data_IF_592363231529
#
_entry.id   IF_592363231529
#
_cell.length_a   1.000
_cell.length_b   1.000
_cell.length_c   1.000
_cell.angle_alpha   90.00
_cell.angle_beta   90.00
_cell.angle_gamma   90.00
#
_symmetry.space_group_name_H-M   'P 1'
#
loop_
_entity.id
_entity.type
_entity.pdbx_description
1 polymer ?
#
# COMPACT_ATOMS: atom_id res chain seq x y z
N UNK A 1 -19.87 16.60 -13.21
CA UNK A 1 -18.94 16.43 -12.27
C UNK A 1 -18.43 14.67 -12.92
N UNK A 2 -17.24 14.59 -12.38
CA UNK A 2 -17.30 12.84 -12.90
C UNK A 2 -17.00 12.02 -11.40
N UNK A 3 -16.64 12.94 -10.37
CA UNK A 3 -17.18 11.80 -9.21
C UNK A 3 -18.03 13.16 -8.47
N UNK A 4 -18.69 12.27 -7.42
CA UNK A 4 -19.67 12.79 -6.38
C UNK A 4 -19.37 12.63 -5.50
N UNK A 5 -19.71 13.59 -3.60
CA UNK A 5 -19.99 13.45 -2.59
C UNK A 5 -20.69 12.60 -2.03
N UNK A 6 -20.97 11.36 -1.31
CA UNK A 6 -22.02 10.26 -0.54
C UNK A 6 -22.37 11.29 0.48
N UNK A 7 -23.73 10.98 1.05
CA UNK A 7 -24.42 11.81 2.17
C UNK A 7 -24.85 10.63 3.04
N UNK A 8 -24.70 9.28 2.47
CA UNK A 8 -24.99 8.14 3.27
C UNK A 8 -24.18 7.36 4.23
N UNK A 9 -24.80 6.94 5.04
CA UNK A 9 -23.79 6.64 6.06
C UNK A 9 -22.88 5.71 5.29
N UNK A 10 -21.28 5.27 6.47
CA UNK A 10 -20.42 4.59 5.45
C UNK A 10 -20.68 3.50 5.54
N UNK A 11 -19.93 2.58 4.85
CA UNK A 11 -19.98 1.07 4.46
C UNK A 11 -19.31 0.17 5.59
N UNK A 12 -18.75 1.10 6.88
CA UNK A 12 -17.94 0.32 7.55
C UNK A 12 -18.25 0.59 9.22
N UNK A 13 -17.88 -0.73 9.72
CA UNK A 13 -18.29 -0.83 11.84
C UNK A 13 -17.20 0.18 11.81
N UNK A 14 -17.65 0.65 13.22
CA UNK A 14 -16.54 1.74 14.27
C UNK A 14 -16.15 0.83 15.19
N UNK A 15 -14.57 1.08 15.09
CA UNK A 15 -14.24 0.05 16.25
C UNK A 15 -14.03 0.94 17.37
N UNK A 16 -14.67 0.35 18.83
CA UNK A 16 -14.03 1.27 19.94
C UNK A 16 -13.30 0.37 20.74
N UNK A 17 -11.97 1.19 21.02
CA UNK A 17 -10.69 0.88 21.54
C UNK A 17 -11.15 1.34 23.06
N UNK A 18 -10.54 0.62 23.82
CA UNK A 18 -10.64 0.89 25.30
C UNK A 18 -8.91 0.30 26.10
N UNK A 19 -8.36 1.22 26.73
CA UNK A 19 -6.91 0.65 26.99
C UNK A 19 -6.12 1.04 26.02
N UNK A 20 -4.69 0.66 26.25
CA UNK A 20 -3.78 0.90 25.80
C UNK A 20 -2.96 1.97 25.52
N UNK A 21 -2.71 2.43 24.43
CA UNK A 21 -2.35 3.73 24.26
C UNK A 21 -3.53 4.57 23.47
N UNK A 22 -3.58 5.92 24.12
CA UNK A 22 -4.57 6.61 23.64
C UNK A 22 -4.22 7.39 22.76
N UNK A 23 -2.76 7.77 22.22
CA UNK A 23 -2.57 8.09 20.89
C UNK A 23 -3.18 7.21 19.83
N UNK A 24 -3.11 6.31 19.81
CA UNK A 24 -3.89 4.95 18.86
C UNK A 24 -5.27 5.26 19.08
N UNK A 25 -5.71 4.91 20.01
CA UNK A 25 -7.26 5.64 20.01
C UNK A 25 -7.75 6.70 19.23
N UNK A 26 -6.93 7.97 19.66
CA UNK A 26 -7.57 9.38 19.34
C UNK A 26 -7.23 9.07 17.71
N UNK A 27 -6.32 9.03 17.09
CA UNK A 27 -5.76 9.17 15.46
C UNK A 27 -6.77 7.88 14.95
N UNK A 28 -7.26 6.68 15.54
CA UNK A 28 -8.65 6.35 14.97
C UNK A 28 -9.65 6.88 14.53
N UNK A 29 -9.95 7.27 16.21
CA UNK A 29 -11.28 8.08 16.11
C UNK A 29 -11.15 9.59 15.21
N UNK A 30 -10.15 10.01 15.04
CA UNK A 30 -10.24 11.49 13.90
C UNK A 30 -9.93 10.51 12.47
N UNK A 31 -9.03 9.38 12.24
CA UNK A 31 -8.76 9.11 10.90
C UNK A 31 -10.46 8.60 10.09
N UNK A 32 -11.37 7.85 11.38
CA UNK A 32 -12.66 7.60 10.93
C UNK A 32 -13.83 8.78 10.56
N UNK A 33 -13.35 10.06 11.05
CA UNK A 33 -14.03 11.41 10.01
C UNK A 33 -13.33 11.96 8.99
N UNK A 34 -11.99 11.34 8.76
CA UNK A 34 -11.31 12.18 7.70
C UNK A 34 -11.74 10.81 6.40
N UNK A 35 -11.92 9.67 6.83
CA UNK A 35 -12.06 8.64 5.83
C UNK A 35 -13.86 9.18 5.21
N UNK A 36 -14.47 9.43 6.03
CA UNK A 36 -15.70 9.92 5.88
C UNK A 36 -16.14 11.29 4.92
N UNK A 37 -15.37 12.34 5.13
CA UNK A 37 -15.26 13.10 4.26
C UNK A 37 -14.41 12.98 3.11
N UNK A 38 -13.68 12.03 2.65
CA UNK A 38 -13.07 11.70 1.65
C UNK A 38 -13.97 10.38 0.58
N UNK A 39 -15.18 10.24 1.11
CA UNK A 39 -15.90 9.49 0.30
C UNK A 39 -16.54 9.40 -1.22
N UNK A 40 -16.29 9.43 -2.22
CA UNK A 40 -16.75 9.88 -3.68
C UNK A 40 -17.23 8.68 -4.25
N UNK A 41 -18.75 8.83 -5.12
CA UNK A 41 -18.82 7.83 -6.33
C UNK A 41 -18.38 8.27 -7.52
N UNK A 42 -18.24 7.20 -8.26
CA UNK A 42 -18.62 8.19 -10.21
C UNK A 42 -19.49 8.01 -10.53
N UNK A 43 -20.23 8.67 -11.67
CA UNK A 43 -21.50 8.26 -12.23
C UNK A 43 -21.68 7.59 -13.36
N UNK A 44 -20.58 6.72 -13.39
CA UNK A 44 -20.75 5.46 -14.32
C UNK A 44 -21.43 4.09 -12.88
N UNK A 45 -20.99 4.33 -11.99
CA UNK A 45 -21.17 3.44 -10.95
C UNK A 45 -21.84 4.10 -9.52
N UNK A 46 -23.16 4.45 -9.88
CA UNK A 46 -23.83 4.88 -8.73
C UNK A 46 -23.93 4.10 -7.65
N UNK A 47 -23.92 4.54 -6.24
CA UNK A 47 -23.72 3.43 -5.24
C UNK A 47 -22.63 2.90 -5.42
N UNK A 48 -21.24 2.76 -5.87
CA UNK A 48 -20.25 2.26 -5.41
C UNK A 48 -19.48 3.74 -4.96
N UNK A 49 -19.11 3.06 -3.48
CA UNK A 49 -18.09 4.12 -2.65
C UNK A 49 -16.45 3.78 -3.43
N UNK A 50 -15.94 4.35 -3.36
CA UNK A 50 -14.50 4.92 -2.77
C UNK A 50 -13.66 6.12 -2.24
N UNK A 51 -12.85 6.17 -1.94
CA UNK A 51 -12.05 7.02 -1.22
C UNK A 51 -11.19 7.75 -1.70
N UNK A 52 -11.45 9.23 -2.11
CA UNK A 52 -10.37 10.39 -2.75
C UNK A 52 -8.96 10.04 -1.58
N UNK A 53 -7.91 10.28 -2.85
CA UNK A 53 -6.99 10.35 -2.61
C UNK A 53 -6.28 11.02 -1.09
N UNK A 54 -6.48 12.90 -1.69
CA UNK A 54 -6.75 13.21 0.03
C UNK A 54 -7.03 15.09 -0.93
N UNK A 55 -7.27 15.81 0.10
CA UNK A 55 -8.06 17.10 -0.08
C UNK A 55 -6.65 18.00 0.48
N UNK A 56 -6.60 19.22 -0.41
CA UNK A 56 -7.29 19.97 -1.45
C UNK A 56 -6.84 19.15 -3.05
N UNK A 57 -5.51 18.68 -3.37
CA UNK A 57 -5.16 18.44 -4.62
C UNK A 57 -5.44 17.12 -5.41
N UNK A 58 -5.62 15.98 -4.26
CA UNK A 58 -6.28 15.05 -5.05
C UNK A 58 -7.50 14.61 -4.59
N UNK A 59 -8.74 15.35 -4.71
CA UNK A 59 -9.61 14.78 -4.32
C UNK A 59 -10.71 14.46 -5.37
N UNK A 60 -10.33 13.40 -5.88
CA UNK A 60 -10.60 12.59 -7.56
C UNK A 60 -9.96 11.03 -6.71
N UNK A 61 -10.56 10.28 -7.85
CA UNK A 61 -10.06 8.72 -7.67
C UNK A 61 -8.87 8.70 -7.97
N UNK A 62 -8.13 8.33 -7.63
CA UNK A 62 -6.70 7.67 -7.56
C UNK A 62 -6.77 6.03 -7.68
N UNK A 63 -6.06 5.36 -8.49
CA UNK A 63 -5.65 4.04 -8.57
C UNK A 63 -5.26 2.80 -6.93
N UNK A 64 -3.88 3.42 -7.32
CA UNK A 64 -3.31 2.62 -6.13
C UNK A 64 -3.60 3.00 -4.36
N UNK A 65 -4.15 5.10 -4.51
CA UNK A 65 -4.66 5.67 -2.85
C UNK A 65 -5.32 4.68 -2.41
N UNK A 66 -6.78 4.48 -3.08
CA UNK A 66 -7.97 4.03 -2.97
C UNK A 66 -7.89 2.66 -2.78
N UNK A 67 -6.86 2.02 -3.45
CA UNK A 67 -6.80 0.34 -3.25
C UNK A 67 -6.25 0.47 -1.95
N UNK A 68 -4.81 1.19 -1.22
CA UNK A 68 -4.28 0.97 0.21
C UNK A 68 -5.11 1.16 0.50
N UNK A 69 -5.90 2.20 0.57
CA UNK A 69 -7.06 2.51 1.47
C UNK A 69 -8.01 1.86 1.74
N UNK A 70 -8.58 1.20 1.14
CA UNK A 70 -9.76 -0.16 1.39
C UNK A 70 -9.05 -0.92 1.71
N UNK A 71 -7.43 -1.34 1.11
CA UNK A 71 -6.75 -2.72 1.95
C UNK A 71 -6.52 -2.65 3.53
N UNK A 72 -6.37 -1.42 4.19
CA UNK A 72 -5.98 -0.64 5.68
C UNK A 72 -7.74 -1.20 6.20
N UNK A 73 -8.64 -0.52 5.16
CA UNK A 73 -9.62 -0.62 6.01
C UNK A 73 -10.69 -2.27 5.91
N UNK A 74 -10.40 -3.12 5.79
CA UNK A 74 -10.86 -4.81 5.57
C UNK A 74 -10.72 -4.88 7.57
N UNK A 75 -10.11 -4.87 8.22
CA UNK A 75 -10.61 -4.94 9.27
C UNK A 75 -12.21 -4.46 9.98
N UNK A 76 -12.72 -3.22 9.27
CA UNK A 76 -13.95 -2.90 9.52
C UNK A 76 -15.28 -3.40 9.00
N UNK A 77 -14.94 -3.70 7.59
CA UNK A 77 -15.75 -4.80 6.54
C UNK A 77 -15.10 -4.85 5.26
N UNK A 78 -15.63 -5.37 4.61
CA UNK A 78 -15.43 -5.49 2.90
C UNK A 78 -15.92 -4.64 2.22
N UNK A 79 -17.03 -4.09 2.57
CA UNK A 79 -18.18 -3.07 1.53
C UNK A 79 -17.14 -2.08 0.89
N UNK A 80 -16.67 -1.27 1.52
CA UNK A 80 -15.36 -0.48 1.08
C UNK A 80 -14.84 -0.91 -0.24
N UNK A 81 -13.52 -1.82 0.47
CA UNK A 81 -12.84 -2.30 -0.87
C UNK A 81 -13.66 -3.34 -2.07
N UNK A 82 -14.80 -3.58 -1.97
CA UNK A 82 -15.30 -4.35 -2.97
C UNK A 82 -16.32 -3.54 -3.94
N UNK A 83 -16.93 -2.57 -3.06
CA UNK A 83 -16.85 -1.03 -4.26
C UNK A 83 -15.51 -0.52 -4.58
N UNK A 84 -14.76 -0.16 -4.30
CA UNK A 84 -13.50 0.56 -4.95
C UNK A 84 -12.81 -0.47 -6.47
N UNK A 85 -13.07 -2.30 -6.15
CA UNK A 85 -12.65 -2.91 -6.78
C UNK A 85 -13.88 -2.95 -8.02
N UNK A 86 -14.53 -2.72 -7.90
CA UNK A 86 -15.89 -2.75 -8.74
C UNK A 86 -15.93 -1.40 -9.72
N UNK A 87 -15.51 -0.18 -9.06
CA UNK A 87 -15.40 1.49 -10.00
C UNK A 87 -13.71 0.81 -10.78
N UNK A 88 -12.76 0.55 -10.21
CA UNK A 88 -11.57 -0.07 -11.07
C UNK A 88 -11.24 -0.92 -11.98
N UNK A 89 -12.13 -1.89 -11.40
CA UNK A 89 -13.01 -2.76 -12.78
C UNK A 89 -13.45 -2.44 -14.03
N UNK A 90 -14.37 -1.34 -13.12
CA UNK A 90 -15.31 -0.36 -14.55
C UNK A 90 -14.92 0.55 -15.19
N UNK A 91 -13.10 1.14 -14.75
CA UNK A 91 -12.57 1.70 -15.42
C UNK A 91 -11.03 1.02 -16.17
N UNK A 92 -11.29 -0.33 -15.94
CA UNK A 92 -9.74 -0.79 -16.30
C UNK A 92 -9.84 -1.34 -17.96
N UNK A 93 -8.63 -0.94 -18.34
CA UNK A 93 -8.17 -0.46 -19.55
C UNK A 93 -8.22 -1.64 -20.52
N UNK A 94 -9.03 -1.26 -22.11
CA UNK A 94 -9.36 -2.37 -23.33
C UNK A 94 -8.68 -1.99 -24.29
N UNK A 95 -7.85 -0.85 -24.31
CA UNK A 95 -7.33 -0.69 -25.70
C UNK A 95 -5.33 0.10 -25.22
N UNK A 96 -4.93 0.02 -26.33
CA UNK A 96 -3.83 0.91 -25.75
C UNK A 96 -3.61 1.73 -26.98
N UNK A 97 -3.59 2.61 -25.99
CA UNK A 97 -3.44 4.07 -26.72
C UNK A 97 -2.05 4.41 -25.60
N UNK A 98 -1.12 5.33 -26.20
CA UNK A 98 0.19 6.00 -25.76
C UNK A 98 -0.05 7.10 -25.05
N UNK A 99 -0.80 8.06 -25.54
CA UNK A 99 -0.98 9.42 -24.61
C UNK A 99 -1.90 9.34 -23.02
N UNK A 100 -2.33 7.87 -23.32
CA UNK A 100 -3.41 7.94 -21.87
C UNK A 100 -2.31 6.69 -21.19
N UNK A 101 -1.16 6.21 -21.56
CA UNK A 101 -0.92 5.27 -21.37
C UNK A 101 -1.91 3.56 -20.68
N UNK A 102 -2.73 3.54 -21.85
CA UNK A 102 -3.76 2.68 -21.46
C UNK A 102 -3.54 0.94 -21.92
N UNK A 103 -3.55 0.24 -21.30
CA UNK A 103 -3.11 -0.76 -21.96
C UNK A 103 -4.33 -1.92 -21.75
N UNK A 104 -4.58 -3.19 -22.55
CA UNK A 104 -5.70 -4.31 -21.78
C UNK A 104 -5.40 -4.33 -20.53
N UNK A 105 -6.11 -4.37 -19.88
CA UNK A 105 -6.24 -5.41 -18.53
C UNK A 105 -5.55 -4.11 -17.34
N UNK A 106 -5.05 -3.09 -17.48
CA UNK A 106 -4.43 -1.85 -17.09
C UNK A 106 -5.47 -1.62 -15.93
N UNK A 107 -4.99 -1.24 -15.06
CA UNK A 107 -5.96 -0.15 -13.94
C UNK A 107 -4.94 1.01 -13.93
N UNK A 108 -6.20 2.09 -13.70
CA UNK A 108 -6.13 3.52 -14.20
C UNK A 108 -5.26 3.96 -12.80
N UNK A 109 -4.81 5.01 -13.04
CA UNK A 109 -3.54 5.56 -12.18
C UNK A 109 -4.76 7.10 -11.78
N UNK A 110 -5.04 7.98 -12.28
CA UNK A 110 -6.12 9.23 -12.35
C UNK A 110 -7.08 9.05 -13.20
N UNK A 111 -8.32 9.95 -11.64
CA UNK A 111 -9.31 9.94 -13.18
C UNK A 111 -9.92 11.90 -12.77
N UNK A 112 -9.88 12.68 -13.82
CA UNK A 112 -10.18 13.96 -13.73
C UNK A 112 -11.16 14.70 -14.61
N UNK A 113 -11.61 15.22 -13.87
CA UNK A 113 -12.41 16.03 -14.77
C UNK A 113 -12.21 16.77 -16.09
N UNK A 114 -10.89 16.83 -16.56
CA UNK A 114 -10.06 17.99 -17.32
C UNK A 114 -8.45 17.33 -17.75
N UNK A 115 -8.11 17.52 -18.43
CA UNK A 115 -6.52 17.71 -18.78
C UNK A 115 -6.03 18.11 -17.46
N UNK A 116 -4.74 17.38 -17.17
CA UNK A 116 -3.98 18.12 -16.29
C UNK A 116 -2.53 18.06 -16.92
N UNK A 117 -2.60 19.94 -16.87
CA UNK A 117 -1.41 20.39 -17.10
C UNK A 117 -0.35 20.71 -16.53
N UNK A 118 0.66 20.72 -16.18
CA UNK A 118 1.72 21.27 -15.59
C UNK A 118 3.00 21.79 -16.15
N UNK A 119 2.88 22.62 -16.76
CA UNK A 119 4.01 23.63 -18.00
C UNK A 119 5.11 23.23 -17.39
N UNK A 120 5.78 23.77 -15.90
CA UNK A 120 7.19 23.63 -15.52
C UNK A 120 7.24 22.70 -15.65
N UNK A 121 6.88 21.33 -15.79
CA UNK A 121 7.52 20.02 -15.73
C UNK A 121 7.26 19.57 -17.31
N UNK A 122 6.56 20.14 -18.17
CA UNK A 122 5.76 19.48 -19.51
C UNK A 122 5.12 18.88 -19.31
N UNK A 123 4.21 18.09 -18.09
CA UNK A 123 3.54 17.43 -17.88
C UNK A 123 1.81 17.63 -18.56
N UNK A 124 1.45 16.52 -19.38
CA UNK A 124 -0.14 16.99 -19.73
C UNK A 124 -0.69 15.15 -19.98
N UNK A 125 -1.43 15.50 -18.50
CA UNK A 125 -2.46 13.89 -18.53
C UNK A 125 -3.38 14.57 -18.95
N UNK A 126 -4.01 13.45 -19.17
CA UNK A 126 -5.87 13.27 -20.20
C UNK A 126 -6.32 13.02 -19.13
N UNK A 127 -8.35 13.01 -18.87
CA UNK A 127 -8.92 12.90 -18.04
C UNK A 127 -8.62 11.84 -17.37
N UNK A 128 -8.68 10.21 -17.92
CA UNK A 128 -8.66 8.90 -17.70
C UNK A 128 -6.98 8.74 -17.68
N UNK A 129 -5.95 8.82 -17.37
CA UNK A 129 -4.78 8.43 -17.21
C UNK A 129 -4.44 7.23 -16.40
N UNK A 130 -3.64 6.35 -17.27
CA UNK A 130 -2.70 4.86 -16.57
C UNK A 130 -1.94 5.05 -16.61
N UNK A 131 -0.39 5.89 -16.78
CA UNK A 131 0.48 5.91 -16.28
C UNK A 131 0.95 5.56 -14.69
N UNK A 132 0.62 4.03 -14.50
CA UNK A 132 1.29 2.89 -12.96
C UNK A 132 1.34 2.01 -13.75
N UNK A 133 2.84 1.48 -12.82
CA UNK A 133 3.00 -0.02 -12.80
C UNK A 133 2.53 -0.53 -12.08
N UNK A 134 1.59 0.01 -10.21
CA UNK A 134 1.71 -0.65 -9.40
C UNK A 134 0.20 -1.13 -9.46
N UNK A 135 -0.40 -0.37 -9.79
CA UNK A 135 -2.11 -0.48 -9.45
C UNK A 135 -3.34 -1.56 -9.95
N UNK A 136 -2.47 -2.23 -11.04
CA UNK A 136 -2.88 -3.51 -11.71
C UNK A 136 -2.77 -4.87 -10.87
N UNK A 137 -1.60 -4.76 -10.13
CA UNK A 137 -0.81 -5.93 -9.57
C UNK A 137 -1.60 -5.41 -8.08
N UNK A 138 -1.58 -4.42 -7.44
CA UNK A 138 -2.33 -4.00 -6.03
C UNK A 138 -3.55 -4.25 -6.06
N UNK A 139 -4.54 -4.21 -7.41
CA UNK A 139 -6.49 -4.14 -7.16
C UNK A 139 -6.10 -6.08 -7.23
N UNK A 140 -5.43 -6.59 -7.47
CA UNK A 140 -5.13 -8.06 -7.54
C UNK A 140 -5.41 -8.56 -6.16
N UNK A 141 -4.36 -7.89 -5.59
CA UNK A 141 -3.91 -8.12 -3.72
C UNK A 141 -5.15 -7.68 -2.70
N UNK A 142 -5.80 -6.23 -3.59
CA UNK A 142 -7.29 -6.22 -3.01
C UNK A 142 -8.05 -6.95 -3.11
N UNK A 143 -7.95 -7.49 -4.48
CA UNK A 143 -9.68 -8.97 -4.01
C UNK A 143 -9.49 -9.99 -3.42
N UNK A 144 -8.02 -10.22 -3.32
CA UNK A 144 -7.83 -11.57 -2.87
C UNK A 144 -7.74 -11.08 -1.00
N UNK A 145 -7.29 -10.17 -0.60
CA UNK A 145 -7.78 -10.08 0.84
C UNK A 145 -8.83 -9.76 1.14
N UNK A 146 -9.64 -8.95 0.32
CA UNK A 146 -11.22 -8.90 0.42
C UNK A 146 -12.10 -10.23 0.55
N UNK A 147 -11.52 -11.31 -0.34
CA UNK A 147 -12.23 -12.70 0.04
C UNK A 147 -11.80 -13.23 1.37
N UNK A 148 -10.74 -12.92 1.47
CA UNK A 148 -9.81 -13.49 2.94
C UNK A 148 -10.53 -13.00 3.83
N UNK A 149 -10.71 -11.36 3.87
CA UNK A 149 -11.56 -11.18 4.95
C UNK A 149 -13.26 -11.29 5.10
N UNK A 150 -13.53 -11.97 4.16
CA UNK A 150 -15.41 -12.27 3.64
C UNK A 150 -16.16 -11.38 3.04
N UNK A 151 -14.98 -11.04 1.51
CA UNK A 151 -16.18 -10.53 0.64
C UNK A 151 -16.82 -12.00 -0.18
N UNK A 152 -18.37 -11.62 0.39
CA UNK A 152 -18.98 -12.52 -0.65
C UNK A 152 -18.48 -13.53 -1.84
N UNK A 153 -18.42 -14.82 -1.71
CA UNK A 153 -18.26 -15.63 -3.25
C UNK A 153 -18.79 -15.09 -4.45
N UNK A 154 -19.89 -14.50 -4.69
CA UNK A 154 -20.42 -14.25 -5.89
C UNK A 154 -19.82 -12.82 -6.44
N UNK A 155 -19.55 -11.64 -4.81
CA UNK A 155 -18.87 -10.68 -6.03
C UNK A 155 -17.74 -10.83 -6.38
N UNK A 156 -16.69 -12.08 -5.80
CA UNK A 156 -15.27 -12.42 -6.08
C UNK A 156 -15.68 -12.80 -7.32
N UNK A 157 -16.64 -13.55 -7.75
CA UNK A 157 -16.77 -14.52 -8.94
C UNK A 157 -17.08 -13.41 -10.10
N UNK A 158 -18.31 -12.37 -9.55
CA UNK A 158 -18.28 -11.21 -10.73
C UNK A 158 -16.52 -10.50 -11.13
N UNK A 159 -16.17 -10.74 -10.12
CA UNK A 159 -14.66 -9.60 -10.76
C UNK A 159 -13.33 -10.85 -11.92
N UNK A 160 -14.04 -12.62 -11.38
CA UNK A 160 -13.01 -12.98 -11.54
C UNK A 160 -12.67 -12.75 -13.84
N UNK A 161 -12.84 -12.21 -14.24
CA UNK A 161 -12.71 -11.41 -15.87
C UNK A 161 -12.18 -10.69 -15.55
N UNK A 162 -11.97 -9.59 -14.91
CA UNK A 162 -11.19 -8.11 -14.57
C UNK A 162 -9.80 -9.07 -14.03
N UNK A 163 -9.63 -9.81 -13.29
CA UNK A 163 -8.85 -11.14 -12.74
C UNK A 163 -7.55 -11.44 -13.58
N UNK A 164 -8.36 -12.21 -14.63
CA UNK A 164 -7.68 -12.73 -15.47
C UNK A 164 -7.24 -11.62 -16.75
N UNK A 165 -8.04 -10.69 -16.81
CA UNK A 165 -6.84 -9.05 -17.76
C UNK A 165 -6.24 -8.63 -17.01
N UNK A 166 -6.05 -8.66 -15.85
CA UNK A 166 -4.81 -7.98 -14.96
C UNK A 166 -3.44 -9.08 -14.69
N UNK A 167 -3.74 -10.14 -14.26
CA UNK A 167 -2.59 -10.88 -14.42
C UNK A 167 -1.84 -11.32 -15.88
N UNK A 168 -2.82 -11.14 -16.94
CA UNK A 168 -2.88 -11.07 -18.30
C UNK A 168 -2.16 -9.88 -19.03
N UNK A 169 -2.01 -8.88 -17.93
CA UNK A 169 -1.70 -7.51 -17.86
C UNK A 169 0.18 -7.47 -17.86
N UNK A 170 -0.08 -8.22 -16.31
CA UNK A 170 1.28 -8.46 -16.28
C UNK A 170 2.41 -9.02 -16.70
N UNK A 171 2.21 -9.61 -17.60
CA UNK A 171 2.98 -10.44 -17.82
C UNK A 171 3.16 -10.27 -19.84
N UNK A 172 2.08 -9.55 -20.13
CA UNK A 172 2.08 -9.59 -21.76
C UNK A 172 2.30 -7.83 -21.74
N UNK A 173 2.31 -7.09 -20.79
CA UNK A 173 2.69 -5.72 -21.11
C UNK A 173 3.66 -4.53 -20.04
N UNK A 174 3.43 -5.76 -18.85
CA UNK A 174 4.37 -4.94 -17.84
C UNK A 174 6.48 -5.22 -17.73
N UNK A 175 6.01 -6.63 -18.45
CA UNK A 175 7.53 -6.81 -19.02
C UNK A 175 7.64 -6.17 -20.04
N UNK A 176 8.02 -5.15 -20.48
CA UNK A 176 8.30 -4.69 -22.11
C UNK A 176 9.54 -5.27 -22.76
N UNK A 177 10.58 -5.64 -22.04
CA UNK A 177 11.91 -6.69 -22.82
C UNK A 177 12.25 -7.71 -22.20
N UNK A 178 10.91 -8.41 -22.04
CA UNK A 178 11.01 -9.59 -21.72
C UNK A 178 11.81 -10.24 -21.00
N UNK A 179 12.35 -9.42 -19.91
CA UNK A 179 13.64 -10.35 -18.95
C UNK A 179 12.71 -10.78 -17.81
N UNK A 180 11.54 -10.96 -18.09
CA UNK A 180 10.85 -11.68 -16.70
C UNK A 180 10.46 -10.12 -15.33
N UNK A 181 10.89 -9.15 -15.45
CA UNK A 181 10.65 -8.25 -14.79
C UNK A 181 9.61 -7.19 -14.74
N UNK A 182 8.74 -6.59 -14.14
CA UNK A 182 7.58 -5.63 -14.19
C UNK A 182 8.29 -4.39 -14.66
N UNK A 183 8.13 -3.15 -15.55
CA UNK A 183 8.81 -2.11 -15.89
C UNK A 183 7.90 -1.21 -16.30
N UNK A 184 8.44 0.11 -15.81
CA UNK A 184 7.74 0.95 -16.86
C UNK A 184 8.65 2.37 -17.38
N UNK A 185 7.94 2.64 -18.62
CA UNK A 185 8.51 4.45 -19.10
C UNK A 185 6.89 4.61 -19.90
N UNK A 186 7.97 6.05 -19.66
CA UNK A 186 6.63 7.32 -20.70
C UNK A 186 7.19 7.18 -21.99
N UNK A 187 6.46 6.66 -23.15
CA UNK A 187 7.12 6.60 -24.21
C UNK A 187 6.64 8.11 -25.35
N UNK A 188 5.67 8.92 -24.61
CA UNK A 188 5.25 9.98 -25.16
C UNK A 188 5.93 11.72 -24.51
N UNK A 189 6.67 11.69 -23.20
CA UNK A 189 7.29 12.76 -23.29
C UNK A 189 6.58 13.67 -22.30
N UNK A 190 5.17 13.38 -22.14
CA UNK A 190 4.31 14.50 -21.48
C UNK A 190 3.60 13.44 -20.36
N UNK A 191 3.65 12.05 -20.27
CA UNK A 191 3.15 11.44 -19.18
C UNK A 191 3.87 11.95 -17.84
N UNK A 192 3.89 11.29 -16.95
CA UNK A 192 4.40 10.79 -15.44
C UNK A 192 6.04 10.07 -16.10
N UNK A 193 7.17 10.90 -15.03
CA UNK A 193 8.53 10.24 -15.68
C UNK A 193 8.72 9.26 -14.54
N UNK A 194 8.26 8.78 -13.84
CA UNK A 194 8.06 8.10 -12.58
C UNK A 194 6.64 7.44 -12.11
N UNK A 195 6.04 6.15 -12.55
CA UNK A 195 4.99 5.67 -12.43
C UNK A 195 4.88 4.43 -11.34
N UNK A 196 5.56 4.46 -10.36
CA UNK A 196 5.61 3.93 -9.16
C UNK A 196 4.66 4.64 -8.19
N UNK A 197 4.73 4.41 -6.67
CA UNK A 197 4.39 4.60 -5.37
C UNK A 197 5.03 6.16 -5.56
N UNK A 198 6.53 6.76 -5.74
CA UNK A 198 6.99 8.00 -5.48
C UNK A 198 7.36 8.24 -7.22
N UNK A 199 6.09 8.80 -7.35
CA UNK A 199 5.96 8.94 -8.65
C UNK A 199 6.27 10.61 -9.09
N UNK A 200 6.86 11.02 -8.23
CA UNK A 200 7.90 12.73 -8.08
C UNK A 200 9.13 12.37 -9.12
N UNK A 201 9.74 13.17 -10.34
CA UNK A 201 10.63 13.19 -11.41
C UNK A 201 11.82 12.75 -11.00
N UNK A 202 11.82 12.80 -9.45
CA UNK A 202 13.12 12.87 -8.66
C UNK A 202 13.16 11.72 -7.91
N UNK A 203 12.28 10.90 -7.48
CA UNK A 203 12.61 10.02 -7.25
C UNK A 203 12.98 8.42 -6.83
N UNK A 204 13.54 8.33 -8.43
CA UNK A 204 14.29 6.92 -8.12
C UNK A 204 16.01 7.91 -8.77
N UNK A 205 16.57 7.49 -7.49
CA UNK A 205 17.74 8.30 -7.70
C UNK A 205 18.86 7.19 -7.22
N UNK A 206 20.05 7.33 -7.61
CA UNK A 206 21.48 6.98 -6.97
C UNK A 206 21.64 7.01 -6.19
N UNK A 207 22.56 6.65 -5.11
CA UNK A 207 22.89 7.31 -3.76
C UNK A 207 23.77 8.94 -4.24
N UNK A 208 24.27 8.66 -4.99
CA UNK A 208 25.14 9.78 -5.61
C UNK A 208 23.95 10.91 -6.10
N UNK A 209 22.72 10.99 -5.53
CA UNK A 209 22.36 11.51 -6.00
C UNK A 209 21.90 11.56 -7.51
N UNK A 210 22.01 10.99 -8.87
CA UNK A 210 21.92 11.20 -10.17
C UNK A 210 20.52 10.36 -10.29
N UNK A 211 19.87 10.55 -11.04
CA UNK A 211 18.55 9.95 -11.42
C UNK A 211 18.68 9.02 -11.99
N UNK A 212 17.94 7.53 -12.17
CA UNK A 212 18.29 6.66 -12.61
C UNK A 212 16.96 6.97 -13.95
N UNK A 213 17.99 6.42 -15.04
CA UNK A 213 17.24 6.40 -16.62
C UNK A 213 16.52 4.88 -16.59
N UNK A 214 15.26 5.30 -17.52
CA UNK A 214 14.09 4.46 -17.46
C UNK A 214 14.38 3.47 -19.20
N UNK A 215 13.72 2.30 -19.34
CA UNK A 215 12.78 2.41 -18.32
C UNK A 215 12.65 1.46 -16.96
N UNK A 216 12.14 1.70 -16.17
CA UNK A 216 12.37 1.27 -14.58
C UNK A 216 11.74 0.33 -14.16
N UNK A 217 12.49 -0.91 -12.98
CA UNK A 217 12.14 -1.96 -12.84
C UNK A 217 12.25 -1.57 -11.12
N UNK A 218 11.14 -1.25 -10.38
CA UNK A 218 10.95 -0.99 -8.87
C UNK A 218 11.10 -2.33 -7.98
N UNK A 219 11.54 -2.34 -7.40
CA UNK A 219 11.63 -3.38 -6.40
C UNK A 219 10.23 -3.51 -5.77
N UNK A 220 9.25 -2.99 -5.21
CA UNK A 220 8.14 -2.75 -4.32
C UNK A 220 7.32 -3.76 -5.55
N UNK A 221 7.47 -2.93 -7.47
CA UNK A 221 6.49 -3.69 -7.98
C UNK A 221 6.98 -5.08 -8.17
N UNK A 222 7.92 -5.59 -8.20
CA UNK A 222 8.43 -6.92 -8.72
C UNK A 222 7.21 -7.66 -7.07
N UNK A 223 7.71 -7.17 -5.90
CA UNK A 223 7.04 -7.61 -4.69
C UNK A 223 5.42 -8.29 -4.72
N UNK A 224 4.52 -6.94 -5.37
CA UNK A 224 3.30 -6.54 -5.37
C UNK A 224 2.79 -7.79 -6.70
N UNK A 225 3.90 -7.53 -7.84
CA UNK A 225 3.50 -8.77 -8.98
C UNK A 225 3.47 -10.35 -8.30
N UNK A 226 4.82 -10.59 -7.62
CA UNK A 226 4.88 -11.57 -6.87
C UNK A 226 3.55 -11.97 -6.33
N UNK A 227 2.88 -11.18 -5.12
CA UNK A 227 1.91 -10.88 -4.40
C UNK A 227 0.77 -12.07 -5.27
N UNK A 228 0.60 -10.52 -6.22
CA UNK A 228 -0.88 -10.82 -6.86
C UNK A 228 -0.91 -11.95 -7.99
N UNK A 229 0.71 -12.84 -8.38
CA UNK A 229 0.21 -13.74 -9.30
C UNK A 229 -0.34 -15.30 -8.09
N UNK A 230 0.54 -14.98 -7.08
CA UNK A 230 0.13 -16.00 -5.95
C UNK A 230 -1.42 -16.02 -5.60
N UNK A 231 -1.89 -14.64 -5.43
CA UNK A 231 -3.24 -14.66 -4.78
C UNK A 231 -4.17 -14.73 -6.07
N UNK A 232 -3.95 -14.55 -7.31
CA UNK A 232 -4.74 -14.68 -8.11
C UNK A 232 -4.43 -16.21 -8.44
N UNK A 233 -3.59 -16.96 -8.09
CA UNK A 233 -3.53 -18.12 -8.53
C UNK A 233 -4.27 -19.32 -7.43
N UNK A 234 -4.71 -18.64 -6.67
CA UNK A 234 -5.34 -19.45 -5.31
C UNK A 234 -6.97 -18.73 -5.43
N UNK A 235 -7.19 -17.69 -5.82
CA UNK A 235 -8.50 -17.64 -6.24
C UNK A 235 -8.97 -18.02 -7.34
N UNK A 236 -8.63 -18.44 -8.52
CA UNK A 236 -8.49 -19.62 -9.91
C UNK A 236 -8.57 -20.91 -9.11
N UNK A 237 -7.95 -21.02 -8.54
CA UNK A 237 -8.11 -22.63 -7.69
C UNK A 237 -9.61 -22.66 -6.89
N UNK A 238 -9.44 -21.61 -6.30
CA UNK A 238 -10.85 -21.70 -5.65
C UNK A 238 -12.23 -21.59 -6.42
N UNK A 239 -12.04 -21.13 -7.19
CA UNK A 239 -13.59 -20.46 -8.21
C UNK A 239 -13.29 -21.59 -9.09
N UNK A 240 -12.33 -22.57 -9.71
CA UNK A 240 -12.31 -23.56 -10.43
C UNK A 240 -12.19 -23.04 -11.86
N UNK A 241 -11.27 -21.94 -11.77
CA UNK A 241 -10.63 -21.41 -13.51
C UNK A 241 -9.42 -21.84 -13.37
N UNK A 242 -9.32 -22.27 -14.55
CA UNK A 242 -7.94 -22.95 -15.33
C UNK A 242 -6.67 -22.00 -14.87
N UNK A 243 -5.70 -21.97 -14.90
CA UNK A 243 -4.50 -21.31 -14.78
C UNK A 243 -3.27 -21.01 -13.48
N UNK A 244 -4.40 -21.17 -12.17
CA UNK A 244 -3.47 -21.22 -11.07
C UNK A 244 -1.82 -21.94 -11.16
N UNK A 245 -1.94 -22.92 -11.33
CA UNK A 245 -0.46 -23.60 -11.43
C UNK A 245 0.59 -22.87 -12.25
N UNK A 246 -0.13 -22.13 -13.53
CA UNK A 246 0.82 -21.45 -14.52
C UNK A 246 1.58 -20.02 -14.08
N UNK A 247 0.19 -19.34 -13.27
CA UNK A 247 0.04 -18.03 -12.32
C UNK A 247 1.65 -18.43 -10.81
N UNK A 248 1.81 -19.32 -10.51
CA UNK A 248 2.71 -19.62 -9.68
C UNK A 248 3.83 -19.80 -10.19
N UNK A 249 3.96 -20.86 -11.21
CA UNK A 249 5.09 -21.21 -12.15
C UNK A 249 5.80 -19.20 -12.66
N UNK A 250 4.97 -18.31 -12.96
CA UNK A 250 5.11 -17.33 -13.05
C UNK A 250 5.74 -16.44 -11.96
N UNK A 251 5.40 -16.34 -10.92
CA UNK A 251 5.21 -16.04 -9.75
C UNK A 251 7.14 -16.28 -9.44
N UNK A 252 7.08 -17.89 -9.51
CA UNK A 252 8.40 -18.77 -9.05
C UNK A 252 9.45 -17.81 -9.97
N UNK A 253 9.11 -17.60 -11.44
CA UNK A 253 10.33 -16.96 -12.48
C UNK A 253 10.79 -15.52 -11.74
N UNK A 254 9.78 -15.11 -11.47
CA UNK A 254 10.02 -13.57 -10.96
C UNK A 254 10.56 -13.96 -9.59
N UNK A 255 10.67 -14.47 -8.72
CA UNK A 255 11.62 -13.97 -7.46
C UNK A 255 12.48 -14.61 -7.74
N UNK A 256 13.14 -15.73 -8.66
CA UNK A 256 14.33 -16.23 -9.11
C UNK A 256 15.24 -14.87 -9.55
N UNK A 257 14.39 -14.31 -10.48
CA UNK A 257 15.43 -13.06 -11.61
C UNK A 257 15.36 -11.78 -10.54
N UNK A 258 14.36 -11.49 -9.54
CA UNK A 258 14.68 -10.75 -8.45
C UNK A 258 15.66 -10.89 -7.65
N UNK A 259 15.91 -12.36 -7.22
CA UNK A 259 16.67 -12.53 -6.50
C UNK A 259 18.31 -12.35 -7.16
N UNK A 260 18.50 -12.75 -7.45
CA UNK A 260 19.45 -12.72 -9.22
C UNK A 260 20.02 -10.78 -9.59
N UNK A 261 19.09 -10.51 -9.43
CA UNK A 261 19.51 -9.14 -9.82
C UNK A 261 19.66 -7.80 -9.01
N UNK A 262 18.51 -7.74 -8.12
CA UNK A 262 18.58 -6.77 -7.28
C UNK A 262 19.12 -6.75 -5.78
N UNK A 263 19.51 -7.73 -5.39
CA UNK A 263 20.67 -7.91 -4.48
C UNK A 263 21.83 -6.73 -4.50
N UNK A 264 22.33 -5.77 -3.92
CA UNK A 264 23.23 -5.45 -3.90
C UNK A 264 24.37 -5.39 -2.01
N UNK A 265 25.83 -4.95 -2.01
CA UNK A 265 26.22 -4.88 -0.80
C UNK A 265 26.95 -3.83 -0.43
N UNK A 266 26.74 -3.20 0.70
CA UNK A 266 27.28 -1.98 1.42
C UNK A 266 27.81 -2.31 2.76
N UNK A 267 28.42 -1.14 3.36
CA UNK A 267 28.94 -1.74 4.35
C UNK A 267 28.23 -2.35 5.90
N UNK A 268 27.18 -1.95 5.73
CA UNK A 268 25.51 -2.30 6.41
C UNK A 268 25.42 -3.60 6.30
N UNK A 269 25.55 -4.34 5.09
CA UNK A 269 25.13 -5.85 4.29
C UNK A 269 24.33 -5.71 3.44
N UNK A 270 23.73 -6.62 3.04
CA UNK A 270 23.04 -6.69 1.49
C UNK A 270 21.62 -6.30 1.75
N UNK A 271 20.95 -5.63 0.75
CA UNK A 271 19.59 -4.97 0.73
C UNK A 271 19.87 -4.68 -0.62
N UNK A 272 18.18 -4.99 -1.11
CA UNK A 272 17.77 -4.63 -2.61
C UNK A 272 17.68 -3.19 -2.73
N UNK A 273 18.09 -3.28 -4.35
CA UNK A 273 18.34 -2.04 -4.81
C UNK A 273 16.93 -1.19 -4.79
N UNK A 274 16.84 -0.17 -4.94
CA UNK A 274 15.21 0.74 -5.03
C UNK A 274 14.79 0.28 -6.92
N UNK A 275 15.39 -0.19 -7.68
CA UNK A 275 15.18 -0.14 -9.21
C UNK A 275 16.40 -0.90 -9.90
N UNK A 276 15.62 -1.41 -10.99
CA UNK A 276 17.12 -1.54 -11.97
C UNK A 276 16.52 -0.74 -12.84
N UNK A 277 17.69 -0.36 -13.61
CA UNK A 277 17.58 1.23 -14.55
C UNK A 277 17.69 0.92 -16.54
N UNK A 278 17.68 1.38 -17.29
CA UNK A 278 17.57 0.74 -18.45
C UNK A 278 18.39 -0.18 -19.38
N UNK A 279 19.65 0.41 -18.14
CA UNK A 279 20.53 -0.89 -18.85
C UNK A 279 21.07 -1.98 -17.40
N UNK A 280 19.89 -2.01 -16.82
CA UNK A 280 19.59 -3.36 -15.88
C UNK A 280 20.35 -3.44 -14.59
N UNK A 281 21.08 -1.88 -14.16
CA UNK A 281 21.98 -1.93 -13.29
C UNK A 281 21.26 -1.43 -12.32
N UNK A 282 21.83 -2.50 -10.63
CA UNK A 282 21.01 -2.01 -9.39
C UNK A 282 20.91 -0.34 -9.28
N UNK A 283 20.64 0.15 -8.85
CA UNK A 283 19.88 1.56 -8.30
C UNK A 283 20.41 1.53 -6.83
N UNK A 284 20.88 2.22 -6.44
CA UNK A 284 22.09 1.77 -5.29
C UNK A 284 21.31 2.60 -3.85
N UNK A 285 20.22 3.40 -3.63
CA UNK A 285 20.21 4.11 -3.13
C UNK A 285 19.20 3.09 -1.91
N UNK A 286 19.21 3.30 -0.61
CA UNK A 286 18.74 2.66 0.51
C UNK A 286 17.33 3.53 0.81
N UNK A 287 15.77 2.93 0.83
CA UNK A 287 14.56 3.76 0.12
C UNK A 287 13.85 3.07 1.29
N UNK A 288 12.42 3.31 1.39
CA UNK A 288 10.91 2.85 2.29
C UNK A 288 10.84 1.88 1.64
N UNK A 289 10.85 1.56 0.51
CA UNK A 289 10.38 1.10 -0.93
C UNK A 289 10.97 -0.62 -0.11
N UNK A 290 12.22 -0.33 0.69
CA UNK A 290 12.27 -2.17 1.31
C UNK A 290 11.20 -2.67 1.90
N UNK A 291 10.49 -1.67 2.63
CA UNK A 291 9.49 -2.25 3.43
C UNK A 291 8.10 -2.71 2.83
N UNK A 292 7.58 -2.33 1.30
CA UNK A 292 6.33 -3.08 0.79
C UNK A 292 7.13 -4.63 0.29
N UNK A 293 8.46 -5.24 0.77
CA UNK A 293 9.02 -6.36 0.30
C UNK A 293 8.10 -7.23 1.15
N UNK A 294 8.36 -6.81 2.14
CA UNK A 294 8.15 -7.67 3.26
C UNK A 294 6.77 -7.93 3.39
N UNK A 295 6.03 -9.03 3.89
CA UNK A 295 4.55 -9.97 3.93
C UNK A 295 4.24 -10.14 2.46
N UNK A 296 4.79 -9.92 1.36
CA UNK A 296 4.44 -10.53 -0.02
C UNK A 296 4.94 -11.50 -0.73
N UNK A 297 5.84 -12.42 0.60
CA UNK A 297 6.28 -13.98 0.21
C UNK A 297 7.38 -13.62 -0.84
N UNK A 298 7.89 -12.90 -1.61
CA UNK A 298 8.75 -12.42 -2.45
C UNK A 298 10.56 -12.61 -1.63
N UNK A 299 10.45 -12.59 -0.55
CA UNK A 299 12.20 -12.74 -0.02
C UNK A 299 11.45 -13.78 1.03
N UNK A 300 12.73 -14.68 0.55
CA UNK A 300 12.98 -15.63 2.16
C UNK A 300 13.27 -14.63 3.47
N UNK A 301 13.36 -16.17 4.24
CA UNK A 301 13.49 -15.46 6.14
C UNK A 301 14.62 -14.59 6.39
N UNK A 302 15.83 -15.14 5.67
CA UNK A 302 16.94 -14.06 5.97
C UNK A 302 17.28 -12.94 5.14
N UNK A 303 16.45 -12.72 4.02
CA UNK A 303 16.26 -11.73 2.90
C UNK A 303 15.20 -11.23 3.78
N UNK A 304 14.42 -11.47 4.94
CA UNK A 304 13.14 -10.51 4.84
C UNK A 304 13.98 -9.95 6.59
N UNK A 305 15.44 -10.71 7.49
CA UNK A 305 15.56 -10.24 7.94
C UNK A 305 16.78 -9.43 8.06
N UNK A 306 17.57 -9.34 6.99
CA UNK A 306 18.31 -7.94 6.54
C UNK A 306 17.19 -7.21 6.07
N UNK A 307 16.51 -6.97 5.23
CA UNK A 307 15.39 -5.77 5.26
C UNK A 307 14.87 -5.01 6.40
N UNK A 308 14.78 -6.10 7.71
CA UNK A 308 14.10 -5.86 8.56
C UNK A 308 14.42 -4.71 9.52
N UNK A 309 15.91 -4.96 9.70
CA UNK A 309 16.97 -4.27 10.00
C UNK A 309 17.49 -2.77 9.49
N UNK A 310 17.17 -2.96 8.04
CA UNK A 310 17.71 -1.70 7.71
C UNK A 310 16.32 -0.63 7.42
N UNK A 311 15.19 -0.96 7.74
CA UNK A 311 13.91 -0.37 8.00
C UNK A 311 14.75 0.00 9.32
N UNK A 312 14.61 0.05 10.61
CA UNK A 312 14.88 0.66 11.59
C UNK A 312 15.93 1.14 12.15
N UNK A 313 17.02 0.98 10.66
CA UNK A 313 18.67 2.07 10.83
C UNK A 313 17.90 3.81 11.14
N UNK A 314 19.19 3.77 11.69
CA UNK A 314 18.85 5.70 11.90
C UNK A 314 18.71 6.46 11.05
N UNK A 315 19.68 6.01 9.34
CA UNK A 315 19.26 6.60 8.37
C UNK A 315 18.24 6.56 7.63
N UNK A 316 16.93 5.62 8.03
CA UNK A 316 15.93 5.45 7.62
C UNK A 316 14.62 5.53 8.44
N UNK A 317 14.75 5.39 10.14
CA UNK A 317 14.12 5.75 10.97
C UNK A 317 14.05 6.92 11.54
N UNK A 318 13.08 7.92 11.31
CA UNK A 318 13.35 9.12 11.84
C UNK A 318 13.19 9.47 13.28
N UNK A 319 12.12 8.76 13.62
CA UNK A 319 11.68 8.00 15.20
C UNK A 319 10.33 9.39 15.31
N UNK A 320 9.84 9.60 13.90
CA UNK A 320 8.40 10.10 13.79
C UNK A 320 7.95 8.85 12.46
N UNK A 321 8.56 8.12 11.76
CA UNK A 321 8.21 7.40 11.13
C UNK A 321 9.43 6.78 10.01
N UNK A 322 9.04 6.25 8.84
CA UNK A 322 9.86 5.88 8.04
C UNK A 322 10.30 7.04 6.96
N UNK A 323 11.87 7.45 6.94
CA UNK A 323 11.66 8.13 5.55
C UNK A 323 12.00 7.51 4.69
N UNK A 324 11.47 8.42 3.21
CA UNK A 324 11.84 7.98 1.74
C UNK A 324 12.63 7.29 1.29
N UNK A 325 14.11 7.85 1.80
CA UNK A 325 15.51 7.99 1.55
C UNK A 325 16.31 8.11 2.69
N UNK A 326 17.37 7.01 2.71
CA UNK A 326 17.88 7.31 3.66
C UNK A 326 19.47 9.01 3.74
N UNK A 327 19.06 9.60 4.90
CA UNK A 327 20.48 10.13 5.18
C UNK A 327 21.73 10.33 5.05
N UNK A 328 22.30 9.34 4.24
CA UNK A 328 23.31 8.90 3.70
C UNK A 328 23.18 8.80 2.15
N UNK A 329 22.22 9.39 1.53
CA UNK A 329 21.51 9.77 0.02
C UNK A 329 22.16 10.91 -0.07
N UNK A 330 23.16 11.48 -1.33
CA UNK A 330 23.19 12.79 -1.79
C UNK A 330 22.08 13.34 -2.16
N UNK A 331 21.08 12.50 -2.31
CA UNK A 331 19.62 13.46 -2.63
C UNK A 331 18.87 13.76 -1.54
N UNK A 332 19.43 12.98 -0.65
CA UNK A 332 18.55 12.93 0.62
C UNK A 332 18.10 14.57 1.06
N UNK A 333 16.73 15.33 1.16
CA UNK A 333 16.19 16.70 1.67
C UNK A 333 14.95 15.86 2.43
N UNK A 334 15.03 15.94 3.83
CA UNK A 334 13.99 15.83 4.99
C UNK A 334 12.54 16.64 4.13
N UNK A 335 12.66 17.60 3.46
CA UNK A 335 11.37 18.21 2.87
C UNK A 335 11.18 17.53 1.46
N UNK A 336 12.00 17.08 0.93
CA UNK A 336 11.89 16.39 -0.77
C UNK A 336 10.82 15.43 -0.57
N UNK A 337 9.79 15.71 -1.41
CA UNK A 337 8.34 15.14 -1.57
C UNK A 337 8.44 13.32 -1.61
N UNK A 338 9.80 12.54 -1.83
CA UNK A 338 9.87 11.60 -1.98
C UNK A 338 11.10 11.23 -1.98
N UNK A 339 11.94 12.01 -1.27
CA UNK A 339 13.43 11.96 -1.47
C UNK A 339 14.18 12.02 0.00
N UNK A 340 13.18 12.07 1.11
CA UNK A 340 13.51 12.01 2.80
C UNK A 340 12.37 12.23 3.51
N UNK A 341 11.16 12.94 3.17
CA UNK A 341 9.83 13.18 3.51
C UNK A 341 9.52 11.67 4.40
N UNK A 342 8.62 11.73 5.29
CA UNK A 342 8.05 10.48 5.85
C UNK A 342 6.74 10.35 5.54
N UNK A 343 6.19 9.03 4.75
CA UNK A 343 4.93 9.44 4.24
C UNK A 343 4.05 8.23 5.35
N UNK A 344 3.12 8.91 5.59
CA UNK A 344 2.74 8.08 7.02
C UNK A 344 1.44 6.47 6.49
N UNK A 345 1.43 6.09 5.05
CA UNK A 345 1.27 4.90 4.80
C UNK A 345 2.13 4.09 4.40
N UNK A 346 3.33 4.56 3.40
CA UNK A 346 4.54 3.60 3.40
C UNK A 346 5.35 3.07 4.76
N UNK A 347 5.06 3.98 5.75
CA UNK A 347 5.41 3.76 7.73
C UNK A 347 3.96 2.72 7.69
N UNK A 348 3.15 2.65 7.15
CA UNK A 348 2.03 1.93 7.83
C UNK A 348 2.15 0.05 6.74
N UNK A 349 2.81 0.38 6.14
CA UNK A 349 2.78 -0.86 5.23
C UNK A 349 4.39 -1.14 5.31
N UNK A 350 5.16 -0.93 5.50
CA UNK A 350 6.05 -1.14 6.42
C UNK A 350 6.13 -2.00 7.85
N UNK A 351 5.28 -1.34 8.68
CA UNK A 351 4.56 -2.06 10.40
C UNK A 351 4.00 -3.41 9.73
N UNK A 352 3.35 -3.22 8.85
CA UNK A 352 2.31 -4.50 8.60
C UNK A 352 3.14 -5.89 8.33
N UNK A 353 3.97 -5.32 7.17
CA UNK A 353 5.16 -6.75 6.47
C UNK A 353 6.06 -6.75 7.43
N UNK A 354 6.64 -6.05 8.25
CA UNK A 354 7.27 -6.50 9.91
C UNK A 354 6.38 -7.41 10.55
N UNK A 355 4.96 -6.80 10.87
CA UNK A 355 4.45 -7.94 11.75
C UNK A 355 4.07 -9.06 11.16
N UNK A 356 3.73 -9.01 9.45
CA UNK A 356 3.45 -10.26 8.73
C UNK A 356 4.98 -11.26 9.18
N UNK A 357 5.98 -10.77 9.21
CA UNK A 357 7.07 -11.54 9.12
C UNK A 357 7.49 -12.02 10.40
N UNK A 358 6.76 -11.64 11.06
CA UNK A 358 7.21 -12.28 12.74
C UNK A 358 8.25 -10.75 13.49
N UNK A 359 8.78 -9.99 12.65
CA UNK A 359 9.52 -8.86 13.20
C UNK A 359 8.94 -8.02 14.38
N UNK A 360 8.71 -8.46 15.29
CA UNK A 360 7.51 -7.34 16.44
C UNK A 360 8.06 -6.37 16.76
N UNK A 361 9.27 -6.56 17.16
CA UNK A 361 9.93 -5.27 18.03
C UNK A 361 10.06 -4.48 16.30
N UNK A 362 10.48 -4.57 15.71
CA UNK A 362 10.39 -3.53 14.33
C UNK A 362 9.72 -2.80 14.02
N UNK A 363 8.48 -3.80 13.73
CA UNK A 363 7.09 -3.11 13.92
C UNK A 363 6.66 -2.28 14.47
N UNK A 364 6.96 -2.31 16.12
CA UNK A 364 6.63 -1.79 16.94
C UNK A 364 7.45 -0.49 17.37
N UNK A 365 8.71 -0.66 16.57
CA UNK A 365 9.32 0.96 16.87
C UNK A 365 8.65 1.61 15.70
N UNK A 366 8.65 1.41 14.53
CA UNK A 366 7.79 2.15 13.18
C UNK A 366 6.74 2.72 13.71
N UNK A 367 5.45 1.91 14.51
CA UNK A 367 4.30 1.96 14.99
C UNK A 367 4.79 3.14 16.21
N UNK A 368 5.52 2.79 17.02
CA UNK A 368 5.54 3.83 18.07
C UNK A 368 6.17 5.25 17.41
N UNK A 369 6.42 5.37 16.50
CA UNK A 369 7.16 6.57 15.65
C UNK A 369 5.97 7.37 15.56
N UNK A 370 5.30 7.08 14.63
CA UNK A 370 3.87 7.06 13.75
C UNK A 370 2.97 7.68 15.15
N UNK A 371 2.60 7.02 16.29
CA UNK A 371 1.77 7.45 17.60
C UNK A 371 2.70 8.83 18.01
N UNK A 372 4.31 9.00 17.88
CA UNK A 372 4.88 9.76 18.46
C UNK A 372 4.63 11.31 17.65
N UNK A 373 4.58 11.09 16.25
CA UNK A 373 4.13 12.24 15.27
C UNK A 373 2.81 12.65 15.13
N UNK A 374 1.58 11.79 15.50
CA UNK A 374 0.27 12.42 15.58
C UNK A 374 -0.67 13.18 16.60
N UNK A 375 -0.63 13.45 17.83
CA UNK A 375 -0.53 15.01 18.43
C UNK A 375 0.18 16.23 17.67
N UNK A 376 1.67 15.95 16.85
CA UNK A 376 1.97 17.16 16.13
C UNK A 376 0.84 17.59 14.91
N UNK A 377 -0.11 16.86 14.70
CA UNK A 377 -0.76 17.36 13.65
C UNK A 377 -2.57 16.99 13.99
N UNK A 378 -2.76 17.05 15.56
CA UNK A 378 -3.98 16.93 16.14
C UNK A 378 -4.64 15.63 15.76
N UNK A 379 -4.19 14.88 15.76
CA UNK A 379 -3.82 12.79 15.52
C UNK A 379 -4.81 13.27 13.68
N UNK A 380 -4.99 14.22 12.83
CA UNK A 380 -5.17 14.02 11.36
C UNK A 380 -3.83 13.97 10.88
N UNK A 381 -3.64 12.69 10.64
CA UNK A 381 -2.11 12.58 9.74
C UNK A 381 -2.07 13.48 8.30
N UNK A 382 -1.53 14.40 8.02
CA UNK A 382 -1.13 14.29 6.71
C UNK A 382 -0.35 13.40 5.96
N UNK A 383 -0.91 13.51 4.68
CA UNK A 383 0.16 13.40 3.83
C UNK A 383 1.41 12.65 4.05
N UNK A 384 2.13 13.28 3.97
CA UNK A 384 3.74 13.66 4.57
C UNK A 384 4.13 14.69 5.03
N UNK A 385 5.19 14.29 6.01
CA UNK A 385 5.87 15.66 6.79
C UNK A 385 7.20 15.02 6.57
N UNK A 386 8.08 16.43 7.45
CA UNK A 386 9.47 16.52 7.01
C UNK A 386 9.70 15.02 7.69
N UNK A 387 11.55 14.34 7.39
CA UNK A 387 12.22 13.40 7.81
C UNK A 387 12.84 13.67 8.65
N UNK A 388 13.05 15.10 9.17
CA UNK A 388 13.65 15.12 10.36
C UNK A 388 13.66 14.41 11.51
N UNK A 389 14.69 14.34 12.22
CA UNK A 389 14.59 13.36 13.59
C UNK A 389 14.16 13.73 14.73
N UNK A 390 13.27 13.03 15.41
CA UNK A 390 12.56 13.18 16.33
C UNK A 390 13.94 13.62 17.53
N UNK A 391 14.95 13.22 17.70
CA UNK A 391 16.14 13.91 18.44
C UNK A 391 16.66 14.93 18.18
N UNK A 392 16.03 15.49 17.04
CA UNK A 392 16.68 17.26 17.03
C UNK A 392 15.14 18.10 17.16
N UNK A 393 13.81 17.37 16.80
CA UNK A 393 12.93 18.32 16.96
C UNK A 393 11.65 17.26 18.00
N UNK A 394 10.93 18.08 18.76
CA UNK A 394 10.17 17.81 19.92
C UNK A 394 8.85 17.46 18.92
N UNK A 395 8.44 17.69 17.70
CA UNK A 395 7.47 17.34 17.49
C UNK A 395 7.63 17.36 15.67
N UNK A 396 6.95 16.70 14.96
CA UNK A 396 6.97 16.80 12.92
C UNK A 396 7.24 17.56 12.63
N UNK A 397 8.03 18.38 12.27
CA UNK A 397 8.01 19.79 10.88
C UNK A 397 7.04 19.05 9.59
N UNK A 398 5.77 20.39 9.45
CA UNK A 398 5.09 19.80 8.85
C UNK A 398 5.91 20.21 7.16
N UNK A 399 4.62 18.78 6.01
CA UNK A 399 5.32 19.20 4.73
C UNK A 399 4.11 20.24 4.29
N UNK A 400 4.40 21.79 3.68
CA UNK A 400 3.71 22.90 3.42
C UNK A 400 2.54 22.65 2.65
N UNK A 401 2.67 21.52 2.15
CA UNK A 401 1.75 21.52 0.64
C UNK A 401 1.12 19.77 0.88
N UNK A 402 0.96 19.19 1.77
CA UNK A 402 0.77 17.88 2.36
C UNK A 402 -1.16 17.86 2.30
N UNK A 403 -1.33 17.48 1.33
CA UNK A 403 -2.78 17.08 1.35
C UNK A 403 -3.27 16.58 3.16
N UNK A 404 -4.82 17.17 3.79
CA UNK A 404 -4.87 16.73 4.94
C UNK A 404 -6.04 17.38 5.16
N UNK A 405 -7.35 16.07 4.80
CA UNK A 405 -6.93 14.70 5.28
C UNK A 405 -6.14 13.69 3.83
N UNK A 406 -6.08 12.50 4.05
CA UNK A 406 -5.17 11.95 3.29
C UNK A 406 -5.68 10.87 3.67
N UNK A 407 -6.68 9.35 2.53
CA UNK A 407 -7.45 8.76 2.64
C UNK A 407 -5.94 7.72 3.41
N UNK A 408 -5.00 7.48 2.54
CA UNK A 408 -4.35 6.09 2.90
C UNK A 408 -3.37 6.80 4.35
N UNK A 409 -3.32 7.73 4.50
CA UNK A 409 -2.78 8.51 6.15
C UNK A 409 -3.73 8.37 7.26
N UNK A 410 -4.98 8.46 6.78
CA UNK A 410 -6.17 8.09 7.71
C UNK A 410 -6.29 6.68 8.22
N UNK A 411 -6.14 6.01 6.51
CA UNK A 411 -6.89 4.23 6.88
C UNK A 411 -5.45 3.78 7.86
N UNK A 412 -4.03 4.13 7.01
CA UNK A 412 -2.87 3.77 8.35
C UNK A 412 -3.19 3.52 9.63
N UNK A 413 -4.29 4.41 10.51
CA UNK A 413 -4.61 3.70 11.88
C UNK A 413 -5.15 2.94 11.93
N UNK A 414 -6.08 2.62 10.64
CA UNK A 414 -6.53 1.11 10.87
C UNK A 414 -5.63 -0.43 10.62
N UNK A 415 -5.06 -0.02 9.90
CA UNK A 415 -3.40 -0.88 9.44
C UNK A 415 -2.96 -0.84 10.67
N UNK A 416 -2.01 -0.20 11.24
CA UNK A 416 -1.37 -0.11 12.46
C UNK A 416 -2.18 -1.32 13.71
N UNK A 417 -3.32 -0.53 14.28
CA UNK A 417 -4.29 -1.27 15.05
C UNK A 417 -4.37 -2.80 14.57
N UNK A 418 -4.88 -3.35 13.23
CA UNK A 418 -4.91 -4.47 12.82
C UNK A 418 -3.41 -5.12 13.36
N UNK A 419 -2.53 -4.57 12.41
CA UNK A 419 -0.89 -5.19 12.40
C UNK A 419 -0.68 -5.65 14.22
N UNK A 420 -0.75 -4.42 15.11
CA UNK A 420 -0.87 -4.42 16.51
C UNK A 420 -1.34 -5.65 17.21
N UNK A 421 -2.43 -6.02 16.67
CA UNK A 421 -3.59 -7.13 16.90
C UNK A 421 -2.88 -8.51 16.84
N UNK A 422 -2.07 -8.47 15.32
CA UNK A 422 -1.44 -9.41 14.96
C UNK A 422 -2.35 -10.39 13.94
N UNK A 423 -3.68 -9.24 13.50
CA UNK A 423 -5.25 -9.80 12.39
C UNK A 423 -4.54 -10.96 11.04
N UNK A 424 -5.26 -11.96 11.60
CA UNK A 424 -4.46 -13.10 10.04
C UNK A 424 -6.28 -13.20 9.71
N UNK A 425 -6.98 -12.59 8.88
CA UNK A 425 -8.10 -13.43 7.93
C UNK A 425 -7.89 -14.70 7.33
N UNK A 426 -9.09 -15.80 7.46
CA UNK A 426 -9.11 -16.80 6.14
C UNK A 426 -10.47 -17.42 6.40
N UNK A 427 -11.74 -16.26 5.45
CA UNK A 427 -12.70 -16.24 5.58
C UNK A 427 -13.41 -17.66 4.90
N UNK A 428 -12.30 -18.08 4.08
CA UNK A 428 -12.68 -19.30 3.48
C UNK A 428 -12.45 -20.57 4.30
N UNK A 429 -11.54 -20.43 4.80
CA UNK A 429 -11.45 -21.83 5.89
C UNK A 429 -12.28 -21.31 7.63
N UNK A 430 -13.19 -20.16 7.47
CA UNK A 430 -13.45 -20.04 8.35
C UNK A 430 -12.49 -19.22 9.87
N UNK A 431 -11.39 -19.26 9.83
CA UNK A 431 -10.81 -18.62 10.27
C UNK A 431 -10.36 -17.39 10.31
N UNK A 432 -9.81 -16.87 11.91
CA UNK A 432 -8.91 -15.62 12.27
C UNK A 432 -8.09 -15.63 13.36
N UNK A 433 -7.00 -15.29 13.22
CA UNK A 433 -5.72 -15.72 13.55
C UNK A 433 -5.54 -14.23 14.63
N UNK A 434 -5.22 -14.31 15.77
CA UNK A 434 -5.47 -13.01 16.49
C UNK A 434 -3.80 -13.25 17.17
N UNK A 435 -2.48 -12.63 16.97
CA UNK A 435 -1.34 -12.67 17.41
C UNK A 435 -0.90 -11.57 18.38
N UNK A 436 -1.49 -10.75 19.05
CA UNK A 436 -0.77 -9.27 19.32
C UNK A 436 0.40 -9.09 19.74
N UNK A 437 1.19 -8.53 19.16
CA UNK A 437 2.28 -7.45 19.67
C UNK A 437 2.13 -6.92 21.11
N UNK A 438 2.84 -7.12 21.97
CA UNK A 438 3.15 -6.87 23.56
C UNK A 438 3.02 -5.12 23.23
N UNK A 439 3.41 -4.56 22.59
CA UNK A 439 3.61 -3.32 22.06
C UNK A 439 2.99 -2.31 22.74
N UNK A 440 1.55 -2.17 22.55
CA UNK A 440 0.50 -1.56 22.97
C UNK A 440 -0.43 -1.65 24.42
N UNK A 441 0.44 -2.73 25.24
CA UNK A 441 0.01 -2.96 26.26
C UNK A 441 -1.53 -3.88 26.57
N UNK A 442 -2.10 -3.98 27.66
CA UNK A 442 -3.27 -4.13 28.30
C UNK A 442 -4.76 -3.43 26.66
N UNK A 443 -5.15 -3.84 25.88
CA UNK A 443 -6.34 -3.03 25.59
C UNK A 443 -7.60 -4.10 25.39
N UNK A 444 -8.70 -3.35 24.92
CA UNK A 444 -9.92 -4.08 24.27
C UNK A 444 -10.28 -3.15 23.22
N UNK A 445 -10.85 -4.02 21.84
CA UNK A 445 -11.12 -3.78 20.59
C UNK A 445 -12.30 -4.29 20.40
N UNK A 446 -13.09 -3.53 20.19
CA UNK A 446 -14.76 -3.97 19.99
C UNK A 446 -15.08 -3.51 18.33
N UNK A 447 -16.27 -3.96 17.61
CA UNK A 447 -16.49 -2.97 16.81
C UNK A 447 -15.58 -3.44 15.00
N UNK A 448 -14.79 -4.98 15.04
CA UNK A 448 -14.14 -5.19 14.30
C UNK A 448 -14.90 -6.54 13.39
N UNK A 449 -14.71 -6.45 12.09
CA UNK A 449 -15.33 -7.53 11.12
C UNK A 449 -14.54 -8.69 10.63
N UNK A 450 -15.65 -9.48 10.60
CA UNK A 450 -14.69 -10.97 9.81
C UNK A 450 -15.79 -11.52 9.35
N UNK A 451 -15.82 -12.48 7.95
CA UNK A 451 -17.35 -13.47 7.81
C UNK A 451 -18.31 -12.48 7.98
N UNK A 452 -18.81 -11.08 7.47
CA UNK A 452 -19.53 -10.51 8.04
C UNK A 452 -20.31 -10.52 9.76
N UNK A 453 -19.06 -10.88 10.62
CA UNK A 453 -19.76 -11.07 12.13
C UNK A 453 -18.80 -9.91 12.87
N UNK A 454 -19.10 -10.13 13.74
CA UNK A 454 -18.56 -8.95 14.94
C UNK A 454 -17.63 -9.56 15.34
N UNK A 455 -16.69 -8.98 15.63
CA UNK A 455 -15.58 -9.51 15.98
C UNK A 455 -15.07 -8.20 16.87
N UNK A 456 -14.53 -8.98 18.44
CA UNK A 456 -14.05 -8.15 19.41
C UNK A 456 -12.54 -9.06 20.06
N UNK A 457 -11.56 -8.03 20.63
CA UNK A 457 -10.59 -9.08 20.68
C UNK A 457 -9.64 -7.97 22.12
N UNK A 458 -9.63 -8.72 23.41
CA UNK A 458 -9.12 -8.02 24.52
C UNK A 458 -7.87 -8.55 24.79
N UNK A 459 -6.65 -7.79 25.06
CA UNK A 459 -5.29 -8.44 25.87
C UNK A 459 -5.22 -8.01 26.74
N UNK A 460 -5.32 -8.41 27.85
CA UNK A 460 -4.67 -8.66 29.31
C UNK A 460 -3.35 -7.81 29.48
N UNK A 461 -3.17 -7.26 30.73
CA UNK A 461 -1.64 -6.81 31.07
C UNK A 461 -0.79 -7.97 31.00
N UNK A 462 -1.03 -9.72 31.27
CA UNK A 462 -0.46 -10.55 31.50
C UNK A 462 0.36 -10.43 29.70
N UNK A 463 -0.32 -9.78 28.72
CA UNK A 463 -0.32 -10.78 27.28
C UNK A 463 -1.24 -11.73 26.67
N UNK A 464 -2.49 -12.09 27.78
CA UNK A 464 -3.29 -12.95 27.62
C UNK A 464 -4.50 -12.24 26.57
N UNK A 465 -4.73 -13.19 25.34
CA UNK A 465 -6.07 -12.85 24.79
C UNK A 465 -6.89 -13.57 24.77
N UNK A 466 -8.13 -12.64 25.20
CA UNK A 466 -9.68 -13.19 24.78
C UNK A 466 -9.86 -12.51 23.21
N UNK A 467 -10.78 -13.41 22.81
CA UNK A 467 -11.46 -12.96 21.41
C UNK A 467 -12.55 -13.94 21.04
N UNK A 468 -13.94 -12.93 20.74
CA UNK A 468 -14.89 -13.37 20.25
C UNK A 468 -15.51 -13.16 19.11
N UNK A 469 -16.01 -13.86 18.42
CA UNK A 469 -16.98 -13.73 17.10
C UNK A 469 -18.11 -15.10 16.69
N UNK A 470 -18.61 -14.68 16.06
CA UNK A 470 -19.49 -15.69 15.56
C UNK A 470 -18.85 -16.84 14.92
N UNK A 471 -17.70 -16.44 14.36
CA UNK A 471 -16.58 -16.93 13.64
C UNK A 471 -15.81 -17.89 14.41
N UNK A 472 -14.96 -18.73 13.85
CA UNK A 472 -13.74 -19.30 14.26
C UNK A 472 -12.93 -18.64 14.94
N UNK A 473 -11.81 -18.16 15.72
CA UNK A 473 -10.74 -17.42 15.81
C UNK A 473 -10.16 -18.66 17.07
N UNK A 474 -8.88 -18.43 16.44
CA UNK A 474 -7.84 -18.95 16.80
C UNK A 474 -6.90 -17.92 17.28
N UNK A 475 -5.97 -17.89 18.89
CA UNK A 475 -5.00 -17.42 19.09
C UNK A 475 -4.09 -18.10 18.97
N UNK A 476 -2.85 -17.19 18.54
CA UNK A 476 -1.66 -17.91 18.73
C UNK A 476 -0.60 -17.22 19.54
#
# INVERSE_FOLDING_TARGET
AVVHGLTTAPGWSVPMITGGDDRLTRWVSTALGDLDALRLTIVGAPGAEFLAAGAPWFFTLFGRDSIWAARFMLPLGTRLAGDTLRVLAGLQGTRSVAESAEQPGKIMHELRRGTLNIPGEGISLPPLYYGTVDATALWVCLLHDSWRWGLADDEVRAMLPHLLSALEWMRDFGDADGDGLLEYVDTTGTGLANQGWKDSGDSVQWRTGALAEGPIALCEVQAYAFEAATHGADLLDHFGVAGGAEWRTWAARLKSRFTESFWIEDVDGAYPAIALDAQKRAVDSVTSNLGHLLGTGLLDDRQAALVARRLVSPELNSGFGLRTMSTDSAGYWPLSYHGGSVWTHDTAIAISGLARNGFVAEAGLLANGLLAAAPGFDYRMPELHSGDAATEFGSPVPYPAACRPQAWSAAAAISVLASTLGLRPDAPAGVLGVSPSAIIGALSVSGLRFDDADVSVTVNAEGEVTASSGAAIQVE
#
